data_IF_507506425845
#
_entry.id   IF_507506425845
#
_cell.length_a   1.000
_cell.length_b   1.000
_cell.length_c   1.000
_cell.angle_alpha   90.00
_cell.angle_beta   90.00
_cell.angle_gamma   90.00
#
_symmetry.space_group_name_H-M   'P 1'
#
loop_
_entity.id
_entity.type
_entity.pdbx_description
1 polymer ?
#
# COMPACT_ATOMS: atom_id res chain seq x y z
N UNK A 1 7.90 -8.67 5.48
CA UNK A 1 7.01 -9.74 5.66
C UNK A 1 5.91 -9.41 4.99
N UNK A 2 4.93 -9.72 4.84
CA UNK A 2 3.68 -9.40 3.92
C UNK A 2 2.16 -9.87 4.32
N UNK A 3 1.50 -9.02 4.24
CA UNK A 3 0.10 -9.30 4.32
C UNK A 3 -0.51 -9.66 3.33
N UNK A 4 -1.31 -10.84 2.77
CA UNK A 4 -2.07 -10.96 1.41
C UNK A 4 -3.35 -10.96 2.15
N UNK A 5 -4.38 -10.57 0.64
CA UNK A 5 -5.70 -10.49 1.14
C UNK A 5 -6.47 -11.21 0.02
N UNK A 6 -7.41 -11.78 0.44
CA UNK A 6 -8.16 -12.85 -0.77
C UNK A 6 -8.35 -11.91 -1.99
N UNK A 7 -8.53 -10.49 -1.74
CA UNK A 7 -8.91 -9.83 -3.10
C UNK A 7 -7.74 -9.34 -4.22
N UNK A 8 -6.61 -9.84 -3.74
CA UNK A 8 -5.55 -9.60 -4.61
C UNK A 8 -4.96 -8.93 -4.40
N UNK A 9 -5.05 -8.30 -3.15
CA UNK A 9 -4.18 -6.49 -2.56
C UNK A 9 -2.85 -7.44 -1.46
N UNK A 10 -1.75 -7.09 -1.33
CA UNK A 10 -0.83 -7.29 -0.73
C UNK A 10 -0.41 -6.32 -0.09
N UNK A 11 0.07 -6.67 1.13
CA UNK A 11 0.74 -4.92 2.08
C UNK A 11 2.11 -5.70 1.70
N UNK A 12 3.43 -5.18 1.60
CA UNK A 12 5.02 -5.27 2.19
C UNK A 12 4.97 -4.23 2.79
N UNK A 13 6.08 -4.90 3.89
CA UNK A 13 7.26 -3.80 4.46
C UNK A 13 7.94 -3.75 3.97
N UNK A 14 8.60 -2.55 4.01
CA UNK A 14 10.00 -2.11 3.23
C UNK A 14 10.98 -2.19 4.53
N UNK A 15 12.02 -2.61 4.45
CA UNK A 15 12.99 -3.13 5.32
C UNK A 15 14.11 -2.38 4.88
N UNK A 16 14.26 -1.70 3.79
CA UNK A 16 15.29 -1.14 3.80
C UNK A 16 15.83 -0.22 4.83
N UNK A 17 17.06 -0.43 5.08
CA UNK A 17 17.60 0.27 6.50
C UNK A 17 17.11 1.99 6.54
N UNK A 18 17.18 2.63 5.23
CA UNK A 18 16.83 4.28 5.19
C UNK A 18 15.25 4.41 5.51
N UNK A 19 14.13 3.46 5.28
CA UNK A 19 12.90 3.38 5.70
C UNK A 19 12.36 2.84 7.12
N UNK A 20 12.90 2.61 7.51
CA UNK A 20 12.68 1.03 8.04
C UNK A 20 11.73 1.87 8.81
N UNK A 21 10.22 0.60 8.91
CA UNK A 21 9.14 1.12 9.94
C UNK A 21 8.50 1.91 9.78
N UNK A 22 8.90 3.23 8.40
CA UNK A 22 8.72 4.39 8.36
C UNK A 22 7.82 4.45 6.99
N UNK A 23 7.47 2.93 6.34
CA UNK A 23 6.53 3.22 5.03
C UNK A 23 5.87 1.31 4.88
N UNK A 24 4.64 1.61 4.47
CA UNK A 24 4.13 0.33 3.83
C UNK A 24 3.75 0.34 2.22
N UNK A 25 4.04 -0.32 1.41
CA UNK A 25 3.18 -0.76 0.13
C UNK A 25 2.36 -1.35 -0.15
N UNK A 26 1.25 -0.97 -0.83
CA UNK A 26 0.05 -1.56 -0.93
C UNK A 26 0.21 -2.33 -2.66
N UNK A 27 -0.18 -3.15 -3.01
CA UNK A 27 0.00 -3.73 -3.82
C UNK A 27 -1.24 -4.15 -4.52
N UNK A 28 -1.86 -4.68 -5.88
CA UNK A 28 -2.75 -5.44 -6.25
C UNK A 28 -2.11 -6.23 -7.35
N UNK A 29 -2.10 -7.34 -7.23
CA UNK A 29 -1.87 -8.70 -8.04
C UNK A 29 -0.66 -7.65 -8.94
N UNK A 30 0.43 -8.15 -7.97
CA UNK A 30 1.64 -7.83 -7.47
C UNK A 30 2.67 -6.11 -8.50
N UNK A 31 1.28 -5.26 -8.73
CA UNK A 31 1.52 -4.12 -8.96
C UNK A 31 1.19 -3.02 -7.72
N UNK A 32 2.48 -1.80 -7.59
CA UNK A 32 2.14 -0.97 -6.62
C UNK A 32 1.34 -0.20 -7.29
N UNK A 33 -0.18 0.29 -6.11
CA UNK A 33 -0.94 1.09 -6.21
C UNK A 33 -1.04 1.81 -5.18
N UNK A 34 -0.26 1.58 -4.49
CA UNK A 34 -0.26 2.97 -3.22
C UNK A 34 0.45 2.93 -1.84
N UNK A 35 1.25 3.72 -1.41
CA UNK A 35 2.20 3.27 -0.29
C UNK A 35 1.56 4.77 0.89
N UNK A 36 1.67 4.50 1.99
CA UNK A 36 1.28 4.86 3.35
C UNK A 36 2.69 4.63 4.04
N UNK A 37 2.84 6.42 4.30
CA UNK A 37 3.99 6.95 5.26
C UNK A 37 3.61 7.09 6.04
N UNK A 38 4.75 7.62 7.15
CA UNK A 38 4.75 8.19 9.03
C UNK A 38 5.19 8.86 8.91
N UNK A 39 6.23 9.68 8.05
CA UNK A 39 6.88 10.55 8.15
C UNK A 39 7.02 11.86 9.09
N UNK A 40 5.20 11.98 9.17
CA UNK A 40 4.83 13.18 10.10
C UNK A 40 4.20 12.60 11.58
N UNK A 41 4.35 11.67 11.39
CA UNK A 41 4.13 11.09 12.93
C UNK A 41 2.78 10.37 12.53
N UNK A 42 2.21 9.07 13.69
CA UNK A 42 1.30 8.26 13.20
C UNK A 42 0.29 9.01 13.42
N UNK A 43 -0.20 10.01 13.55
CA UNK A 43 -1.13 10.97 13.24
C UNK A 43 -1.37 11.89 11.96
N UNK A 44 -0.64 11.50 11.88
CA UNK A 44 -0.48 12.76 10.00
C UNK A 44 0.02 11.66 9.05
N UNK A 45 -0.50 9.96 8.98
CA UNK A 45 0.31 9.55 8.08
C UNK A 45 -0.32 9.73 6.70
N UNK A 46 0.54 9.65 5.61
CA UNK A 46 0.03 10.23 4.49
C UNK A 46 -0.18 9.20 3.54
N UNK A 47 -1.18 9.14 2.33
CA UNK A 47 -1.13 7.80 1.31
C UNK A 47 -1.00 8.27 0.04
N UNK A 48 0.49 7.63 -0.74
CA UNK A 48 0.88 8.30 -2.01
C UNK A 48 -0.16 7.26 -2.95
N UNK A 49 -0.79 7.80 -4.05
CA UNK A 49 -1.56 6.89 -4.96
C UNK A 49 -0.77 6.59 -6.47
N UNK A 50 -0.03 6.16 -7.04
CA UNK A 50 1.07 5.93 -8.10
C UNK A 50 -0.19 5.28 -9.37
N UNK A 51 -0.38 6.21 -10.35
CA UNK A 51 -1.30 5.89 -11.60
C UNK A 51 0.18 5.66 -12.49
N UNK A 52 1.63 6.12 -12.27
CA UNK A 52 2.25 5.79 -13.19
C UNK A 52 3.39 4.62 -13.30
N UNK A 53 3.20 3.66 -12.38
CA UNK A 53 3.90 2.17 -12.82
C UNK A 53 2.69 1.25 -13.03
N UNK A 54 1.84 1.76 -13.50
CA UNK A 54 0.31 0.78 -14.31
C UNK A 54 0.95 0.86 -15.76
N UNK A 55 1.22 -0.04 -16.01
CA UNK A 55 1.66 -0.30 -17.76
C UNK A 55 0.40 0.05 -18.52
N UNK A 56 0.75 0.54 -19.95
CA UNK A 56 -0.25 1.16 -20.78
C UNK A 56 -1.70 0.32 -20.77
N UNK A 57 -1.31 -1.21 -20.90
CA UNK A 57 -2.38 -2.08 -20.76
C UNK A 57 -3.50 -2.28 -19.84
N UNK A 58 -2.98 -1.57 -18.12
CA UNK A 58 -3.55 -1.52 -17.42
C UNK A 58 -4.19 -0.45 -17.12
N UNK A 59 -3.83 0.68 -17.83
CA UNK A 59 -4.31 2.08 -17.95
C UNK A 59 -6.18 1.74 -18.01
N UNK A 60 -6.77 0.78 -18.78
CA UNK A 60 -7.98 0.53 -18.88
C UNK A 60 -8.76 -0.03 -17.95
N UNK A 61 -7.79 -0.68 -16.54
CA UNK A 61 -8.26 -1.27 -15.57
C UNK A 61 -7.36 -1.00 -14.08
N UNK A 62 -6.87 -0.10 -13.81
CA UNK A 62 -7.02 0.36 -12.53
C UNK A 62 -8.04 0.80 -11.90
N UNK A 63 -8.62 -0.59 -11.82
CA UNK A 63 -10.11 -0.65 -11.10
C UNK A 63 -9.92 -2.00 -9.69
N UNK A 64 -10.13 -1.73 -8.68
CA UNK A 64 -10.55 -2.58 -8.21
C UNK A 64 -11.66 -2.19 -7.07
N UNK A 65 -12.15 -3.28 -6.61
CA UNK A 65 -13.11 -3.13 -5.59
C UNK A 65 -12.82 -2.08 -4.65
N UNK A 66 -13.59 -1.02 -4.57
CA UNK A 66 -13.63 -0.13 -3.27
C UNK A 66 -13.66 -1.21 -2.04
N UNK A 67 -14.05 -1.53 -1.81
CA UNK A 67 -14.48 -2.13 -0.10
C UNK A 67 -12.58 -2.84 0.40
N UNK A 68 -12.58 -3.75 -0.78
CA UNK A 68 -11.50 -4.44 -0.79
C UNK A 68 -9.89 -3.55 -0.97
N UNK A 69 -10.20 -1.81 -1.55
CA UNK A 69 -9.17 -1.34 -1.45
C UNK A 69 -8.95 -0.47 0.02
N UNK A 70 -10.40 -0.41 0.34
CA UNK A 70 -10.43 0.61 2.00
C UNK A 70 -10.29 -0.48 2.89
N UNK A 71 -10.07 -1.95 2.60
CA UNK A 71 -9.62 -2.83 4.04
C UNK A 71 -8.33 -2.92 3.81
N UNK A 72 -7.17 -3.13 2.45
CA UNK A 72 -5.94 -3.01 2.37
C UNK A 72 -5.48 -1.89 3.00
N UNK A 73 -6.30 -0.68 2.67
CA UNK A 73 -5.89 0.81 3.36
C UNK A 73 -5.62 0.55 4.65
N UNK A 74 -6.69 -0.32 5.37
CA UNK A 74 -6.95 -0.17 6.75
C UNK A 74 -5.76 -0.92 7.60
N UNK A 75 -5.60 -2.46 6.88
CA UNK A 75 -4.77 -3.03 7.31
C UNK A 75 -3.11 -2.59 7.06
N UNK A 76 -2.82 -1.64 6.19
CA UNK A 76 -1.66 -1.13 5.78
C UNK A 76 -1.37 -0.23 7.00
N UNK A 77 -2.47 0.72 7.26
CA UNK A 77 -2.64 1.61 8.30
C UNK A 77 -1.67 1.28 9.95
N UNK A 78 -2.89 -0.02 10.27
CA UNK A 78 -2.41 -1.00 11.39
C UNK A 78 -1.25 -1.45 11.17
N UNK A 79 -0.64 -2.02 9.93
CA UNK A 79 0.31 -2.84 10.33
C UNK A 79 1.79 -1.50 10.26
N UNK A 80 1.42 -0.07 9.57
CA UNK A 80 2.61 0.78 10.14
C UNK A 80 2.48 1.33 11.20
N UNK A 81 1.14 1.55 11.80
CA UNK A 81 1.35 1.93 13.41
C UNK A 81 1.75 1.18 14.31
N UNK A 82 2.08 0.01 14.31
CA UNK A 82 2.19 -0.92 15.04
C UNK A 82 3.81 -1.81 15.19
N UNK A 83 4.99 -1.07 13.98
CA UNK A 83 6.21 -0.74 13.65
C UNK A 83 6.71 0.54 14.49
#
# INVERSE_FOLDING_TARGET
MAIELNSGFEILYFSDLSYEGMTVEIQYKGQQVAQINKDKGVEQMEIDIYSQYVHPDFLSELKFPLNDFLEAVDKAREALRDL
#
